data_IF_598351726553
#
_entry.id   IF_598351726553
#
_cell.length_a   1.000
_cell.length_b   1.000
_cell.length_c   1.000
_cell.angle_alpha   90.00
_cell.angle_beta   90.00
_cell.angle_gamma   90.00
#
_symmetry.space_group_name_H-M   'P 1'
#
loop_
_entity.id
_entity.type
_entity.pdbx_description
1 polymer ?
#
# COMPACT_ATOMS: atom_id res chain seq x y z
N UNK A 1 -6.40 7.92 7.21
CA UNK A 1 -6.66 6.34 8.35
C UNK A 1 -6.54 7.37 10.14
N UNK A 2 -6.46 8.30 10.26
CA UNK A 2 -7.02 9.31 11.58
C UNK A 2 -8.26 8.84 12.11
N UNK A 3 -8.73 9.84 10.37
CA UNK A 3 -10.40 10.04 10.21
C UNK A 3 -11.35 8.45 10.66
N UNK A 4 -11.03 6.99 10.14
CA UNK A 4 -11.12 5.73 10.54
C UNK A 4 -11.04 5.93 11.95
N UNK A 5 -9.90 5.94 12.71
CA UNK A 5 -9.60 6.02 14.15
C UNK A 5 -10.68 6.39 14.84
N UNK A 6 -11.33 7.58 14.34
CA UNK A 6 -11.84 8.52 15.19
C UNK A 6 -13.49 8.45 14.98
N UNK A 7 -13.72 6.81 14.12
CA UNK A 7 -15.33 6.47 14.24
C UNK A 7 -15.32 6.41 13.01
N UNK A 8 -14.88 7.35 12.15
CA UNK A 8 -15.29 7.67 10.98
C UNK A 8 -15.35 6.56 10.08
N UNK A 9 -16.57 6.49 8.99
CA UNK A 9 -17.22 5.49 7.88
C UNK A 9 -16.95 5.85 6.53
N UNK A 10 -16.58 4.64 6.05
CA UNK A 10 -16.10 5.03 4.64
C UNK A 10 -17.59 6.10 4.16
N UNK A 11 -18.72 6.00 4.46
CA UNK A 11 -19.44 7.20 3.70
C UNK A 11 -19.38 8.88 4.15
N UNK A 12 -18.06 8.87 4.95
CA UNK A 12 -17.25 10.38 4.82
C UNK A 12 -18.36 11.23 6.00
N UNK A 13 -19.25 9.98 6.87
CA UNK A 13 -20.02 11.03 7.73
C UNK A 13 -19.06 12.11 9.02
N UNK A 14 -19.69 13.40 9.05
CA UNK A 14 -18.88 13.63 10.04
C UNK A 14 -18.37 12.89 11.42
N UNK A 15 -17.27 13.14 11.91
CA UNK A 15 -16.79 12.56 13.13
C UNK A 15 -16.80 14.35 14.23
N UNK A 16 -17.33 13.92 15.52
CA UNK A 16 -16.95 14.93 16.69
C UNK A 16 -15.32 15.09 17.14
N UNK A 17 -15.49 16.41 17.58
CA UNK A 17 -14.03 16.77 17.58
C UNK A 17 -13.49 15.89 18.59
N UNK A 18 -14.85 15.81 19.54
CA UNK A 18 -14.03 15.15 21.08
C UNK A 18 -13.72 13.68 20.97
N UNK A 19 -14.43 12.74 19.64
CA UNK A 19 -13.70 11.42 19.17
C UNK A 19 -12.40 11.84 18.67
N UNK A 20 -11.73 12.66 18.11
CA UNK A 20 -10.80 12.74 17.35
C UNK A 20 -9.94 12.80 18.53
N UNK A 21 -10.18 14.04 19.06
CA UNK A 21 -9.51 14.80 20.91
C UNK A 21 -8.50 13.07 21.59
N UNK A 22 -9.99 12.40 21.76
CA UNK A 22 -9.75 11.08 22.21
C UNK A 22 -8.54 10.30 22.04
N UNK A 23 -9.32 9.93 20.57
CA UNK A 23 -8.03 9.30 20.25
C UNK A 23 -6.59 9.01 19.55
N UNK A 24 -6.40 10.40 19.30
CA UNK A 24 -5.28 11.53 19.24
C UNK A 24 -4.11 11.56 20.08
N UNK A 25 -4.73 11.80 21.63
CA UNK A 25 -4.52 11.94 23.03
C UNK A 25 -4.03 10.43 22.59
N UNK A 26 -4.76 9.29 23.08
CA UNK A 26 -4.23 7.81 23.17
C UNK A 26 -3.40 7.64 22.12
N UNK A 27 -2.49 7.96 21.02
CA UNK A 27 -1.42 7.27 20.02
C UNK A 27 -0.58 8.22 20.77
N UNK A 28 -0.59 9.78 21.23
CA UNK A 28 -0.05 10.41 21.52
C UNK A 28 1.14 9.76 22.98
N UNK A 29 0.16 9.35 23.38
CA UNK A 29 0.42 8.86 24.86
C UNK A 29 1.00 7.37 24.92
N UNK A 30 0.58 6.52 24.20
CA UNK A 30 0.77 5.34 24.07
C UNK A 30 1.99 4.93 22.86
N UNK A 31 2.27 5.33 21.89
CA UNK A 31 3.39 5.35 21.16
C UNK A 31 4.44 6.17 20.97
N UNK A 32 5.75 5.79 21.54
CA UNK A 32 6.73 6.37 21.34
C UNK A 32 7.68 7.04 20.21
N UNK A 33 6.94 6.46 19.29
CA UNK A 33 7.94 6.91 18.22
C UNK A 33 6.64 6.69 16.41
N UNK A 34 6.87 7.67 15.54
CA UNK A 34 6.21 7.30 14.73
C UNK A 34 5.74 6.17 13.75
N UNK A 35 6.61 5.49 13.71
CA UNK A 35 6.66 4.09 13.37
C UNK A 35 5.09 3.05 14.35
N UNK A 36 5.34 3.25 15.66
CA UNK A 36 4.45 2.92 16.47
C UNK A 36 3.04 3.28 16.00
N UNK A 37 3.31 4.96 16.35
CA UNK A 37 1.69 5.73 15.77
C UNK A 37 1.40 5.26 14.63
N UNK A 38 2.07 4.87 13.19
CA UNK A 38 1.65 4.51 12.16
C UNK A 38 1.26 2.97 12.28
N UNK A 39 1.49 1.86 13.04
CA UNK A 39 1.04 0.99 13.02
C UNK A 39 -0.11 0.85 14.27
N UNK A 40 -0.33 1.46 15.39
CA UNK A 40 -1.90 2.13 15.54
C UNK A 40 -2.54 2.24 15.24
N UNK A 41 -2.34 3.20 14.16
CA UNK A 41 -3.41 3.26 13.36
C UNK A 41 -3.98 2.67 12.44
N UNK A 42 -3.54 2.05 11.36
CA UNK A 42 -3.61 1.12 10.60
C UNK A 42 -4.68 -0.06 11.04
N UNK A 43 -3.88 -0.67 11.92
CA UNK A 43 -4.38 -1.64 12.91
C UNK A 43 -5.63 -1.34 14.08
N UNK A 44 -5.80 -0.08 14.12
CA UNK A 44 -6.65 0.35 15.37
C UNK A 44 -6.76 -0.11 16.66
N UNK A 45 -5.24 -0.25 16.94
CA UNK A 45 -4.52 -0.92 18.11
C UNK A 45 -4.94 -2.30 18.07
N UNK A 46 -5.49 -2.92 17.10
CA UNK A 46 -5.52 -4.48 17.15
C UNK A 46 -4.64 -5.42 17.19
N UNK A 47 -3.08 -4.77 16.67
CA UNK A 47 -2.07 -5.59 16.41
C UNK A 47 -0.62 -4.94 16.83
N UNK A 48 0.47 -5.13 16.81
CA UNK A 48 1.81 -4.64 16.65
C UNK A 48 2.54 -4.47 15.21
N UNK A 49 1.64 -5.15 14.43
CA UNK A 49 2.28 -5.61 13.04
C UNK A 49 1.37 -5.24 12.55
N UNK A 50 2.03 -4.70 11.23
CA UNK A 50 0.54 -4.97 9.90
C UNK A 50 0.54 -6.09 8.66
N UNK A 51 -0.81 -6.10 8.59
CA UNK A 51 -0.86 -6.76 7.16
C UNK A 51 -1.50 -6.63 6.00
N UNK A 52 -1.00 -7.17 4.77
CA UNK A 52 -1.16 -6.21 3.36
C UNK A 52 -2.97 -5.70 3.29
N UNK A 53 -3.84 -5.94 4.46
CA UNK A 53 -5.33 -5.37 4.20
C UNK A 53 -5.14 -4.05 5.08
N UNK A 54 -4.53 -3.98 6.09
CA UNK A 54 -4.16 -2.91 7.12
C UNK A 54 -3.87 -1.63 5.85
N UNK A 55 -3.13 -2.10 4.87
CA UNK A 55 -2.49 -0.83 4.04
C UNK A 55 -4.03 -0.22 3.03
N UNK A 56 -5.00 -0.88 2.63
CA UNK A 56 -5.55 -0.85 1.83
C UNK A 56 -6.48 0.36 2.16
N UNK A 57 -6.83 1.14 2.99
CA UNK A 57 -7.83 2.12 3.47
C UNK A 57 -6.37 3.18 3.16
N UNK A 58 -5.69 3.08 3.27
CA UNK A 58 -4.25 4.27 2.91
C UNK A 58 -3.87 4.24 1.71
N UNK A 59 -3.93 3.32 0.85
CA UNK A 59 -3.34 3.71 -0.62
C UNK A 59 -4.73 4.05 -1.30
N UNK A 60 -5.69 3.57 -0.91
CA UNK A 60 -6.51 4.18 -1.50
C UNK A 60 -7.22 5.62 -1.09
N UNK A 61 -6.85 6.28 -0.09
CA UNK A 61 -7.08 7.74 -0.01
C UNK A 61 -5.75 8.13 -0.74
N UNK A 62 -4.50 7.59 -0.66
CA UNK A 62 -3.86 8.38 -1.37
C UNK A 62 -3.98 8.37 -2.94
N UNK A 63 -4.86 7.23 -3.35
CA UNK A 63 -4.89 7.16 -5.09
C UNK A 63 -6.41 8.40 -4.96
N UNK A 64 -7.24 8.81 -4.40
CA UNK A 64 -8.29 9.86 -4.28
C UNK A 64 -7.48 11.16 -3.78
N UNK A 65 -7.01 11.24 -3.17
CA UNK A 65 -6.05 12.27 -3.04
C UNK A 65 -5.01 13.23 -3.81
N UNK A 66 -4.67 12.33 -4.45
CA UNK A 66 -2.95 12.57 -5.04
C UNK A 66 -2.99 13.52 -6.66
N UNK A 67 -2.75 14.52 -6.64
CA UNK A 67 -3.19 15.03 -8.62
C UNK A 67 -2.22 14.59 -8.85
N UNK A 68 -0.92 13.89 -9.18
CA UNK A 68 -0.14 12.78 -10.04
C UNK A 68 -0.89 11.56 -9.67
N UNK A 69 -2.19 11.45 -9.74
CA UNK A 69 -3.08 10.06 -9.70
C UNK A 69 -4.68 10.30 -10.28
N UNK A 70 -4.93 11.74 -10.23
CA UNK A 70 -6.27 11.93 -10.79
C UNK A 70 -6.83 11.33 -11.83
N UNK A 71 -6.30 11.34 -12.20
CA UNK A 71 -6.34 10.83 -14.23
C UNK A 71 -7.12 9.49 -13.85
N UNK A 72 -6.69 8.80 -12.79
CA UNK A 72 -7.05 7.19 -12.46
C UNK A 72 -8.69 7.35 -11.92
N UNK A 73 -8.90 8.29 -11.70
CA UNK A 73 -10.61 8.66 -11.08
C UNK A 73 -11.44 7.77 -12.12
N UNK A 74 -11.66 8.16 -13.18
CA UNK A 74 -12.36 7.52 -13.90
C UNK A 74 -12.34 6.07 -14.57
N UNK A 75 -11.43 5.75 -14.14
CA UNK A 75 -11.19 3.77 -14.28
C UNK A 75 -11.15 2.90 -13.11
N UNK A 76 -11.97 2.85 -12.59
CA UNK A 76 -12.39 2.45 -11.46
C UNK A 76 -11.57 0.83 -11.58
N UNK A 77 -11.44 0.41 -12.40
CA UNK A 77 -10.91 -1.27 -12.76
C UNK A 77 -9.51 -1.21 -11.96
N UNK A 78 -8.80 -0.04 -13.04
CA UNK A 78 -7.28 0.32 -12.33
C UNK A 78 -7.14 0.58 -10.76
N UNK A 79 -7.85 0.71 -10.07
CA UNK A 79 -7.68 1.01 -8.81
C UNK A 79 -7.33 -0.24 -8.13
N UNK A 80 -8.33 -1.23 -8.06
CA UNK A 80 -8.00 -2.19 -6.93
C UNK A 80 -6.70 -2.89 -7.20
N UNK A 81 -6.26 -3.01 -8.60
CA UNK A 81 -4.89 -3.00 -9.16
C UNK A 81 -4.12 -2.21 -9.12
N UNK A 82 -3.90 -1.02 -8.82
CA UNK A 82 -2.89 -0.34 -8.25
C UNK A 82 -2.33 0.00 -7.17
N UNK A 83 -4.04 -0.28 -5.91
CA UNK A 83 -3.96 -0.41 -4.28
C UNK A 83 -2.60 -2.12 -3.87
N UNK A 84 -3.36 -3.10 -4.40
CA UNK A 84 -2.49 -4.28 -4.91
C UNK A 84 -0.93 -4.43 -4.85
N UNK A 85 -1.03 -3.50 -5.87
CA UNK A 85 0.43 -3.15 -6.79
C UNK A 85 1.41 -2.59 -5.60
N UNK A 86 0.88 -1.68 -5.06
CA UNK A 86 1.64 -0.34 -3.98
C UNK A 86 1.90 -1.77 -2.87
N UNK A 87 0.76 -2.22 -2.69
CA UNK A 87 0.63 -3.46 -0.90
C UNK A 87 1.80 -4.18 -1.18
N UNK A 88 2.14 -4.41 -2.62
CA UNK A 88 2.74 -5.73 -2.86
C UNK A 88 4.10 -4.77 -2.50
N UNK A 89 4.33 -3.88 -3.30
CA UNK A 89 5.51 -3.91 -3.19
C UNK A 89 6.44 -3.04 -2.26
N UNK A 90 5.33 -3.10 -1.48
CA UNK A 90 5.35 -2.23 0.48
C UNK A 90 6.37 -3.41 0.75
N UNK A 91 5.37 -4.36 0.93
CA UNK A 91 5.84 -6.15 1.29
C UNK A 91 7.11 -6.41 0.96
N UNK A 92 7.53 -6.37 -0.20
CA UNK A 92 8.74 -6.76 -0.85
C UNK A 92 10.17 -6.14 -0.46
N UNK A 93 9.44 -5.15 -0.54
CA UNK A 93 11.21 -3.91 0.58
C UNK A 93 10.61 -3.68 1.82
N UNK A 94 9.74 -3.62 2.80
CA UNK A 94 9.58 -3.34 4.15
C UNK A 94 9.80 -4.70 4.87
N UNK A 95 8.84 -6.16 4.58
CA UNK A 95 9.26 -7.51 4.92
C UNK A 95 10.03 -8.06 4.61
N UNK A 96 10.90 -7.88 5.22
CA UNK A 96 12.42 -8.57 5.05
C UNK A 96 12.67 -10.02 5.71
N UNK A 97 11.83 -10.26 6.39
CA UNK A 97 11.29 -11.67 6.89
C UNK A 97 10.49 -12.46 6.62
N UNK A 98 9.73 -12.45 5.22
CA UNK A 98 9.22 -12.69 4.54
C UNK A 98 7.71 -13.34 5.29
N UNK A 99 7.13 -13.41 5.94
CA UNK A 99 6.27 -13.64 7.35
C UNK A 99 4.83 -13.08 6.77
N UNK A 100 4.74 -12.49 6.21
CA UNK A 100 3.58 -11.68 5.58
C UNK A 100 3.07 -10.45 6.99
N UNK A 101 3.67 -10.06 7.94
CA UNK A 101 3.77 -9.68 9.01
C UNK A 101 4.61 -8.68 9.08
N UNK A 102 4.48 -7.05 8.72
CA UNK A 102 5.46 -5.80 9.06
C UNK A 102 5.30 -5.77 10.50
N UNK A 103 7.00 -6.14 11.05
CA UNK A 103 6.80 -5.25 12.39
C UNK A 103 7.35 -4.24 12.60
N UNK A 104 7.08 -3.73 13.73
CA UNK A 104 7.59 -2.03 13.90
C UNK A 104 9.19 -2.37 14.07
N UNK A 105 10.07 -3.25 14.30
CA UNK A 105 11.14 -3.67 13.76
C UNK A 105 11.70 -2.84 12.62
N UNK A 106 10.86 -3.69 11.22
CA UNK A 106 11.22 -3.80 10.30
C UNK A 106 11.17 -2.37 9.12
N UNK A 107 9.76 -1.88 10.21
CA UNK A 107 9.26 -0.47 9.76
C UNK A 107 10.09 0.27 9.60
N UNK A 108 10.67 1.05 11.17
CA UNK A 108 11.37 1.36 11.19
C UNK A 108 13.08 1.59 10.68
N UNK A 109 13.18 0.56 10.48
CA UNK A 109 14.38 0.47 9.26
C UNK A 109 14.39 -0.04 8.38
N UNK A 110 12.90 0.87 7.52
CA UNK A 110 12.87 0.83 6.11
C UNK A 110 12.62 2.50 5.67
N UNK A 111 12.77 2.74 4.58
CA UNK A 111 12.68 4.04 3.90
C UNK A 111 11.23 4.56 4.24
N UNK A 112 10.18 3.56 4.03
CA UNK A 112 8.69 4.15 4.26
C UNK A 112 8.42 5.20 4.47
N UNK A 113 8.18 5.66 5.82
CA UNK A 113 7.57 6.34 6.24
C UNK A 113 8.15 7.79 5.92
N UNK A 114 9.21 7.80 5.32
CA UNK A 114 9.96 8.97 5.08
C UNK A 114 9.53 9.57 3.25
N UNK A 115 9.04 8.15 2.72
CA UNK A 115 9.08 7.78 1.46
C UNK A 115 7.47 8.39 0.98
N UNK A 116 6.93 7.73 2.10
CA UNK A 116 5.16 8.52 2.37
C UNK A 116 4.89 9.75 2.64
N UNK A 117 5.89 10.35 3.24
CA UNK A 117 5.87 11.71 3.37
C UNK A 117 6.27 12.67 3.05
N UNK A 118 7.12 12.38 1.40
CA UNK A 118 6.94 13.03 0.35
C UNK A 118 5.99 13.03 -0.55
N UNK A 119 4.70 12.03 -0.57
CA UNK A 119 3.28 12.33 -1.29
C UNK A 119 2.74 13.64 -0.93
N UNK A 120 3.17 14.56 0.28
CA UNK A 120 2.69 15.27 0.38
C UNK A 120 3.13 16.94 -0.75
N UNK A 121 4.55 16.15 -0.93
CA UNK A 121 5.48 17.80 -1.52
C UNK A 121 5.67 17.49 -2.62
N UNK A 122 5.57 16.37 -3.30
CA UNK A 122 5.81 15.87 -5.19
C UNK A 122 4.80 15.68 -5.72
N UNK A 123 4.42 16.61 -6.62
CA UNK A 123 2.72 16.30 -7.58
C UNK A 123 2.97 15.15 -8.33
N UNK A 124 4.38 14.95 -9.09
CA UNK A 124 4.73 14.02 -9.86
C UNK A 124 4.66 12.85 -9.27
N UNK A 125 3.99 11.54 -9.32
CA UNK A 125 3.61 10.43 -8.45
C UNK A 125 4.94 9.50 -8.65
N UNK A 126 5.49 9.70 -10.06
CA UNK A 126 6.56 8.86 -11.04
C UNK A 126 7.95 9.08 -10.14
N UNK A 127 7.84 10.30 -9.47
CA UNK A 127 9.41 10.73 -9.12
C UNK A 127 9.54 9.94 -7.78
N UNK A 128 8.57 9.58 -7.26
CA UNK A 128 8.16 8.47 -6.07
C UNK A 128 8.68 6.96 -6.12
N UNK A 129 9.57 6.58 -6.77
CA UNK A 129 10.00 5.56 -7.80
C UNK A 129 9.64 4.06 -6.62
N UNK A 130 10.20 4.07 -5.14
CA UNK A 130 10.33 3.43 -4.49
C UNK A 130 9.07 2.34 -4.18
N UNK A 131 7.91 3.08 -4.28
CA UNK A 131 6.36 1.86 -3.66
C UNK A 131 5.17 3.01 -4.90
N UNK A 132 5.27 4.07 -5.10
CA UNK A 132 3.64 4.61 -5.43
C UNK A 132 4.22 4.91 -7.23
N UNK A 133 5.29 5.10 -7.77
CA UNK A 133 5.01 5.23 -8.74
C UNK A 133 4.17 4.39 -10.07
N UNK A 134 3.21 5.29 -10.67
CA UNK A 134 2.53 4.69 -11.73
C UNK A 134 2.92 4.31 -12.76
N UNK A 135 4.04 4.69 -13.34
CA UNK A 135 4.88 4.01 -14.36
C UNK A 135 5.52 2.82 -13.75
N UNK A 136 5.95 2.62 -12.80
CA UNK A 136 5.75 1.17 -12.38
C UNK A 136 5.07 0.14 -12.44
N UNK A 137 4.09 0.66 -11.92
CA UNK A 137 2.54 -0.41 -11.82
C UNK A 137 2.11 -0.50 -13.27
N UNK A 138 2.05 0.68 -14.47
CA UNK A 138 1.90 0.13 -15.40
C UNK A 138 2.77 -0.78 -16.12
N UNK A 139 4.06 -0.89 -16.25
CA UNK A 139 4.68 -1.72 -16.57
C UNK A 139 4.51 -3.14 -16.06
N UNK A 140 4.41 -3.08 -14.72
CA UNK A 140 3.80 -4.42 -13.93
C UNK A 140 3.04 -5.09 -14.24
N UNK A 141 1.95 -4.55 -14.43
CA UNK A 141 0.05 -4.08 -15.24
C UNK A 141 0.28 -4.56 -16.54
N UNK A 142 1.11 -4.34 -17.50
CA UNK A 142 1.04 -4.57 -18.99
C UNK A 142 1.65 -6.11 -18.63
N UNK A 143 3.02 -6.12 -18.53
CA UNK A 143 3.30 -7.52 -18.02
C UNK A 143 2.96 -8.98 -17.73
N UNK A 144 2.50 -8.57 -16.52
CA UNK A 144 0.90 -9.37 -16.08
C UNK A 144 -0.39 -9.71 -17.20
N UNK A 145 -0.89 -8.68 -18.04
CA UNK A 145 -1.57 -8.62 -18.90
C UNK A 145 -1.36 -9.57 -19.62
N UNK A 146 0.04 -9.36 -20.33
CA UNK A 146 0.85 -10.28 -21.39
C UNK A 146 0.32 -11.51 -21.32
N UNK A 147 0.96 -11.82 -19.96
CA UNK A 147 0.64 -13.19 -19.81
C UNK A 147 -0.41 -13.98 -19.44
N UNK A 148 -1.29 -13.25 -18.51
CA UNK A 148 -2.91 -13.93 -18.18
C UNK A 148 -3.81 -13.82 -19.51
N UNK A 149 -3.56 -14.70 -20.36
CA UNK A 149 -4.27 -14.86 -21.41
C UNK A 149 -6.32 -14.93 -21.16
N UNK A 150 -6.35 -15.95 -20.20
CA UNK A 150 -7.74 -15.62 -19.36
C UNK A 150 -8.39 -15.06 -18.99
N UNK A 151 -7.92 -13.79 -18.20
CA UNK A 151 -8.16 -12.73 -17.81
C UNK A 151 -8.09 -13.37 -16.46
N UNK A 152 -7.81 -14.13 -15.73
CA UNK A 152 -8.27 -14.91 -14.37
C UNK A 152 -7.77 -14.11 -13.25
N UNK A 153 -7.27 -13.18 -13.35
CA UNK A 153 -5.92 -12.78 -12.62
C UNK A 153 -5.23 -13.31 -11.78
N UNK A 154 -4.76 -14.46 -12.34
CA UNK A 154 -3.75 -15.73 -11.97
C UNK A 154 -2.81 -16.19 -12.91
N UNK A 155 -1.61 -15.67 -12.49
CA UNK A 155 -0.37 -16.11 -13.21
C UNK A 155 -0.40 -18.02 -12.64
N UNK A 156 -0.76 -18.48 -13.72
CA UNK A 156 -0.26 -20.30 -13.75
C UNK A 156 0.84 -20.63 -14.35
N UNK A 157 1.32 -21.93 -13.67
CA UNK A 157 2.79 -22.30 -13.75
C UNK A 157 3.03 -22.24 -15.40
N UNK A 158 2.24 -22.71 -16.35
CA UNK A 158 1.54 -22.58 -17.79
C UNK A 158 2.16 -21.38 -18.32
N UNK A 159 1.21 -20.13 -17.55
CA UNK A 159 1.76 -18.74 -17.81
C UNK A 159 3.19 -18.33 -17.78
N UNK A 160 3.93 -18.70 -16.35
CA UNK A 160 5.14 -18.14 -16.44
C UNK A 160 6.21 -19.17 -17.26
N UNK A 161 5.82 -20.17 -18.08
CA UNK A 161 6.69 -21.08 -18.65
C UNK A 161 6.84 -20.50 -19.86
N UNK A 162 5.66 -19.47 -20.29
CA UNK A 162 5.95 -19.14 -21.27
C UNK A 162 6.62 -17.85 -21.77
N UNK A 163 6.76 -17.13 -20.18
CA UNK A 163 7.95 -15.96 -20.03
C UNK A 163 9.36 -16.10 -20.40
N UNK A 164 10.17 -16.11 -21.50
CA UNK A 164 11.08 -16.72 -21.53
C UNK A 164 12.26 -16.14 -21.18
N UNK A 165 12.55 -15.32 -20.53
CA UNK A 165 14.02 -15.31 -19.99
C UNK A 165 13.91 -14.97 -18.68
N UNK A 166 14.34 -16.61 -18.31
CA UNK A 166 14.56 -17.18 -16.21
C UNK A 166 15.51 -16.36 -15.62
N UNK A 167 15.27 -16.55 -15.06
CA UNK A 167 15.73 -15.53 -13.22
C UNK A 167 15.78 -14.82 -12.53
N UNK A 168 15.01 -13.39 -12.83
CA UNK A 168 14.56 -12.29 -12.20
C UNK A 168 13.16 -11.63 -11.82
N UNK A 169 12.90 -11.96 -12.78
CA UNK A 169 11.64 -10.64 -12.70
C UNK A 169 10.09 -12.06 -12.44
N UNK A 170 10.39 -13.41 -11.94
CA UNK A 170 9.63 -14.34 -11.40
C UNK A 170 9.56 -14.26 -9.67
N UNK A 171 10.76 -14.00 -8.98
CA UNK A 171 10.54 -13.84 -8.29
C UNK A 171 9.20 -12.32 -7.47
N UNK A 172 9.61 -11.62 -8.22
CA UNK A 172 8.54 -10.36 -8.23
C UNK A 172 7.79 -10.36 -8.61
N UNK A 173 7.20 -11.20 -9.42
CA UNK A 173 5.63 -11.74 -9.99
C UNK A 173 5.14 -12.64 -9.18
N UNK A 174 5.94 -13.50 -8.85
CA UNK A 174 5.43 -14.55 -7.42
C UNK A 174 4.70 -13.98 -6.89
N UNK A 175 5.85 -12.74 -6.34
CA UNK A 175 5.31 -12.14 -4.70
C UNK A 175 3.62 -10.74 -4.86
N UNK A 176 3.57 -10.39 -6.06
CA UNK A 176 2.58 -10.03 -6.34
C UNK A 176 1.18 -10.25 -6.65
N UNK A 177 1.46 -11.92 -7.11
CA UNK A 177 -0.19 -12.61 -7.40
C UNK A 177 -0.23 -13.78 -6.66
N UNK A 178 0.76 -13.77 -5.29
CA UNK A 178 0.57 -14.49 -4.07
C UNK A 178 0.54 -13.60 -2.46
#
# INVERSE_FOLDING_TARGET
AIYINAGGTSDRQPITLSNLLKSWSTILNTCPDEASKFVQLLTRGRATYLVQSDFNSLIQDILESHPGLAFLEAAKDFHSRYVATVVARIFFNVNISWSGRITLGELRRSNFLPVLASLEIEDDINLVTQYFSYEHFYVIYCKFWELDEDHDLIISRTDLARHNNYGKCIRFCIFIFF
#
